data_IF_226687311996
#
_entry.id   IF_226687311996
#
_cell.length_a   1.000
_cell.length_b   1.000
_cell.length_c   1.000
_cell.angle_alpha   90.00
_cell.angle_beta   90.00
_cell.angle_gamma   90.00
#
_symmetry.space_group_name_H-M   'P 1'
#
loop_
_entity.id
_entity.type
_entity.pdbx_description
1 polymer ?
#
# COMPACT_ATOMS: atom_id res chain seq x y z
N UNK A 1 -4.60 -12.47 -1.25
CA UNK A 1 -4.70 -10.84 -1.57
C UNK A 1 -3.12 -10.06 -0.83
N UNK A 2 -2.78 -9.61 -1.77
CA UNK A 2 -1.77 -8.85 -1.31
C UNK A 2 -1.67 -7.55 -0.36
N UNK A 3 -0.76 -7.45 0.43
CA UNK A 3 -0.43 -6.34 1.14
C UNK A 3 -0.76 -4.81 0.69
N UNK A 4 -0.49 -4.72 -0.64
CA UNK A 4 -0.82 -3.68 -0.85
C UNK A 4 -2.10 -3.04 -1.67
N UNK A 5 -2.34 -4.05 -2.09
CA UNK A 5 -3.63 -4.09 -2.49
C UNK A 5 -4.87 -3.93 -1.21
N UNK A 6 -4.74 -5.08 -0.14
CA UNK A 6 -5.03 -4.51 1.02
C UNK A 6 -5.56 -3.16 1.09
N UNK A 7 -4.19 -2.81 1.62
CA UNK A 7 -3.91 -0.45 2.26
C UNK A 7 -4.41 -0.16 1.10
N UNK A 8 -4.21 -0.32 -0.10
CA UNK A 8 -4.87 0.66 -1.06
C UNK A 8 -6.37 0.26 -1.31
N UNK A 9 -6.83 -0.41 -1.49
CA UNK A 9 -8.29 -0.59 -1.27
C UNK A 9 -9.32 -0.41 -0.30
N UNK A 10 -8.64 -0.92 1.22
CA UNK A 10 -9.68 -0.57 2.41
C UNK A 10 -8.83 0.12 3.17
N UNK A 11 -7.81 0.23 3.26
CA UNK A 11 -7.17 2.26 4.53
C UNK A 11 -7.47 3.35 3.56
N UNK A 12 -7.20 3.26 2.54
CA UNK A 12 -6.96 4.46 1.66
C UNK A 12 -8.06 4.64 0.76
N UNK A 13 -8.86 3.34 -0.11
CA UNK A 13 -10.25 3.10 -1.06
C UNK A 13 -9.61 3.93 -2.15
N UNK A 14 -8.66 3.67 -2.52
CA UNK A 14 -7.84 4.46 -4.05
C UNK A 14 -7.81 3.77 -5.30
N UNK A 15 -7.40 4.41 -6.66
CA UNK A 15 -6.94 3.34 -7.57
C UNK A 15 -5.50 3.20 -7.32
N UNK A 16 -5.09 2.32 -8.47
CA UNK A 16 -3.43 1.86 -8.17
C UNK A 16 -2.79 3.03 -8.86
N UNK A 17 -3.52 3.88 -9.87
CA UNK A 17 -3.32 5.55 -10.34
C UNK A 17 -2.79 6.42 -9.14
N UNK A 18 -3.72 6.55 -8.57
CA UNK A 18 -3.75 7.43 -7.56
C UNK A 18 -2.20 7.22 -5.90
N UNK A 19 -2.30 5.89 -5.67
CA UNK A 19 -1.57 5.18 -5.04
C UNK A 19 -0.27 5.46 -5.28
N UNK A 20 -0.03 5.34 -7.13
CA UNK A 20 1.15 5.94 -7.09
C UNK A 20 1.79 7.10 -7.31
N UNK A 21 0.74 8.49 -7.22
CA UNK A 21 1.17 9.50 -6.74
C UNK A 21 1.37 9.99 -5.17
N UNK A 22 0.74 9.17 -4.82
CA UNK A 22 0.84 9.04 -3.06
C UNK A 22 2.36 8.66 -2.87
N UNK A 23 2.93 7.42 -3.76
CA UNK A 23 4.49 6.67 -3.40
C UNK A 23 5.24 7.57 -4.69
N UNK A 24 5.14 8.81 -5.01
CA UNK A 24 5.74 9.01 -6.08
C UNK A 24 6.57 8.14 -7.20
N UNK A 25 5.56 7.01 -7.64
CA UNK A 25 6.02 6.29 -8.94
C UNK A 25 5.05 6.49 -9.90
N UNK A 26 4.54 5.18 -10.65
CA UNK A 26 3.42 4.90 -12.07
C UNK A 26 2.79 3.98 -11.24
N UNK A 27 1.60 3.82 -11.96
CA UNK A 27 0.46 3.32 -11.98
C UNK A 27 0.90 1.38 -12.31
N UNK A 28 2.15 1.38 -13.16
CA UNK A 28 2.39 -0.52 -13.52
C UNK A 28 2.94 -1.03 -12.04
N UNK A 29 4.02 0.23 -11.71
CA UNK A 29 4.80 -0.38 -10.38
C UNK A 29 3.92 -0.89 -9.18
N UNK A 30 3.14 0.04 -9.08
CA UNK A 30 1.63 -0.27 -7.95
C UNK A 30 1.16 -1.56 -8.51
N UNK A 31 0.86 -1.93 -9.58
CA UNK A 31 0.44 -2.76 -10.12
C UNK A 31 1.35 -4.45 -9.33
N UNK A 32 2.54 -4.16 -10.18
CA UNK A 32 3.73 -5.66 -10.14
C UNK A 32 4.20 -5.46 -8.21
N UNK A 33 3.95 -4.36 -7.69
CA UNK A 33 3.48 -4.64 -6.02
C UNK A 33 2.48 -5.68 -5.75
N UNK A 34 1.23 -5.06 -6.19
CA UNK A 34 0.12 -6.17 -6.01
C UNK A 34 0.14 -7.74 -6.46
N UNK A 35 0.83 -7.66 -7.59
CA UNK A 35 0.92 -9.52 -8.01
C UNK A 35 2.65 -10.04 -7.29
N UNK A 36 3.08 -9.20 -6.44
CA UNK A 36 4.48 -9.36 -5.77
C UNK A 36 5.76 -9.68 -6.83
N UNK A 37 5.61 -9.58 -8.27
CA UNK A 37 7.04 -9.17 -8.66
C UNK A 37 7.49 -8.21 -8.58
N UNK A 38 7.14 -7.52 -7.76
CA UNK A 38 8.26 -6.36 -6.92
C UNK A 38 7.70 -5.74 -5.43
N UNK A 39 8.55 -4.98 -4.89
CA UNK A 39 8.29 -4.50 -3.23
C UNK A 39 8.60 -2.99 -3.18
N UNK A 40 7.91 -1.82 -2.73
CA UNK A 40 8.01 -0.64 -2.72
C UNK A 40 9.36 -0.79 -1.71
N UNK A 41 9.73 0.46 -2.01
CA UNK A 41 11.00 0.80 -0.98
C UNK A 41 10.93 1.44 0.11
N UNK A 42 11.59 1.67 0.97
CA UNK A 42 11.29 1.94 2.55
C UNK A 42 10.78 3.42 2.41
N UNK A 43 11.48 4.53 1.54
CA UNK A 43 10.62 5.46 1.29
C UNK A 43 9.45 5.67 0.60
N UNK A 44 8.74 4.90 -0.05
CA UNK A 44 7.51 4.64 -0.50
C UNK A 44 6.55 3.96 0.51
N UNK A 45 7.31 3.02 1.21
CA UNK A 45 6.35 2.65 2.48
C UNK A 45 6.38 3.94 3.15
N UNK A 46 7.17 4.45 3.30
CA UNK A 46 7.15 5.88 4.33
C UNK A 46 5.53 7.00 3.87
N UNK A 47 5.96 7.23 2.56
CA UNK A 47 4.86 7.80 2.00
C UNK A 47 3.10 7.18 2.23
N UNK A 48 3.38 5.69 1.55
CA UNK A 48 2.19 5.00 1.83
C UNK A 48 1.52 5.27 3.50
N UNK A 49 2.71 5.25 4.74
CA UNK A 49 2.25 5.13 5.98
C UNK A 49 1.73 6.89 6.09
N UNK A 50 2.44 7.59 5.54
CA UNK A 50 1.66 8.71 6.21
C UNK A 50 0.77 9.04 5.27
N UNK A 51 0.53 8.70 4.61
CA UNK A 51 -1.52 9.18 3.90
C UNK A 51 -2.30 8.25 4.12
N UNK A 52 -2.02 7.19 5.09
CA UNK A 52 -2.75 6.15 6.00
C UNK A 52 -3.40 7.04 6.86
N UNK A 53 -2.27 7.80 7.56
CA UNK A 53 -2.24 8.07 8.80
C UNK A 53 -2.59 9.46 8.70
N UNK A 54 -2.53 10.35 7.41
CA UNK A 54 -3.57 11.83 7.10
C UNK A 54 -4.77 11.53 6.51
N UNK A 55 -5.34 10.40 6.42
CA UNK A 55 -6.69 9.64 6.40
C UNK A 55 -7.10 9.94 7.37
N UNK A 56 -6.77 9.58 8.44
CA UNK A 56 -7.25 9.49 9.64
C UNK A 56 -7.19 8.41 10.63
N UNK A 57 -6.94 6.95 9.34
CA UNK A 57 -6.52 5.57 10.13
C UNK A 57 -6.04 5.14 10.56
N UNK A 58 -6.11 4.40 11.48
CA UNK A 58 -5.26 3.18 12.32
C UNK A 58 -4.59 3.15 11.54
N UNK A 59 -3.12 2.63 11.62
CA UNK A 59 -2.11 2.42 11.09
C UNK A 59 -1.56 0.93 11.56
N UNK A 60 -1.02 -0.01 10.86
CA UNK A 60 0.03 -1.00 12.13
C UNK A 60 1.25 -1.47 10.73
N UNK A 61 2.06 -1.04 11.35
CA UNK A 61 2.97 -1.36 10.56
C UNK A 61 3.58 -3.24 10.02
N UNK A 62 2.84 -3.90 10.90
CA UNK A 62 3.02 -5.11 10.72
C UNK A 62 2.30 -5.18 9.27
N UNK A 63 1.24 -4.36 9.07
CA UNK A 63 0.35 -4.87 7.94
C UNK A 63 1.34 -4.53 6.70
N UNK A 64 2.41 -3.96 6.46
CA UNK A 64 3.34 -3.72 5.40
C UNK A 64 4.19 -5.44 5.16
N UNK A 65 4.01 -6.35 5.97
CA UNK A 65 4.85 -7.68 6.13
C UNK A 65 3.52 -9.04 6.27
N UNK A 66 2.76 -8.40 6.66
CA UNK A 66 1.38 -9.21 6.86
C UNK A 66 0.15 -8.82 6.60
N UNK A 67 -0.49 -9.10 5.73
CA UNK A 67 -2.10 -8.52 5.21
C UNK A 67 -2.96 -9.54 6.92
N UNK A 68 -4.31 -8.73 7.20
CA UNK A 68 -4.77 -9.34 8.35
C UNK A 68 -5.75 -10.63 7.73
N UNK A 69 -5.80 -10.40 6.29
CA UNK A 69 -6.97 -11.46 5.60
C UNK A 69 -5.66 -12.97 5.08
N UNK A 70 -4.33 -12.82 5.74
CA UNK A 70 -3.16 -13.78 4.81
C UNK A 70 -2.90 -15.04 6.00
N UNK A 71 -3.60 -14.41 7.15
CA UNK A 71 -3.48 -15.02 8.36
C UNK A 71 -4.76 -15.93 8.73
N UNK A 72 -6.15 -15.62 8.05
CA UNK A 72 -7.20 -16.13 8.20
C UNK A 72 -7.18 -17.43 7.24
#
# INVERSE_FOLDING_TARGET
MSTIKFIRKELLGVSQSHMAVIAETNQATVSRWENGDSSPNLEQLGKIRAAVKAAGKDWKDEWFFQSPEAAA
#
